data_IF_704013774774
#
_entry.id   IF_704013774774
#
_cell.length_a   1.000
_cell.length_b   1.000
_cell.length_c   1.000
_cell.angle_alpha   90.00
_cell.angle_beta   90.00
_cell.angle_gamma   90.00
#
_symmetry.space_group_name_H-M   'P 1'
#
loop_
_entity.id
_entity.type
_entity.pdbx_description
1 polymer ?
#
# COMPACT_ATOMS: atom_id res chain seq x y z
N UNK A 1 5.41 -12.88 8.18
CA UNK A 1 4.04 -13.85 7.97
C UNK A 1 3.30 -13.22 7.00
N UNK A 2 3.00 -13.90 6.42
CA UNK A 2 2.31 -13.92 4.99
C UNK A 2 0.81 -13.30 5.34
N UNK A 3 0.54 -12.14 4.90
CA UNK A 3 -0.78 -11.20 4.51
C UNK A 3 -1.39 -11.70 2.98
N UNK A 4 -2.49 -11.90 2.83
CA UNK A 4 -3.04 -12.06 1.18
C UNK A 4 -3.89 -11.17 1.17
N UNK A 5 -3.80 -10.06 -0.06
CA UNK A 5 -4.04 -8.75 -0.59
C UNK A 5 -4.81 -9.25 -2.06
N UNK A 6 -6.28 -8.40 -1.63
CA UNK A 6 -6.80 -8.69 -3.01
C UNK A 6 -6.09 -7.49 -4.13
N UNK A 7 -6.41 -7.27 -4.82
CA UNK A 7 -6.22 -6.40 -6.39
C UNK A 7 -6.59 -4.52 -5.61
N UNK A 8 -7.57 -4.56 -4.98
CA UNK A 8 -7.95 -3.36 -4.46
C UNK A 8 -7.94 -2.55 -2.98
N UNK A 9 -7.37 -3.71 -1.87
CA UNK A 9 -6.63 -3.66 -0.89
C UNK A 9 -5.28 -3.54 -1.32
N UNK A 10 -4.56 -4.09 -1.73
CA UNK A 10 -3.06 -3.86 -2.48
C UNK A 10 -2.78 -2.52 -2.84
N UNK A 11 -4.27 -1.99 -3.98
CA UNK A 11 -3.99 -0.55 -4.94
C UNK A 11 -4.19 0.48 -3.61
N UNK A 12 -5.47 0.14 -2.53
CA UNK A 12 -5.20 1.13 -1.20
C UNK A 12 -4.56 1.65 -0.42
N UNK A 13 -3.73 -0.06 0.16
CA UNK A 13 -2.68 -0.30 1.02
C UNK A 13 -1.26 0.84 0.12
N UNK A 14 -1.02 0.54 -1.04
CA UNK A 14 0.37 1.24 -1.59
C UNK A 14 -0.24 2.70 -2.06
N UNK A 15 -1.69 3.42 -2.67
CA UNK A 15 -1.71 4.64 -2.64
C UNK A 15 -1.67 4.99 -1.55
N UNK A 16 -2.21 4.65 -0.01
CA UNK A 16 -1.95 4.83 1.25
C UNK A 16 -0.78 5.30 2.10
N UNK A 17 0.10 4.47 1.89
CA UNK A 17 1.43 4.65 1.81
C UNK A 17 2.38 5.37 1.29
N UNK A 18 2.37 5.72 -0.21
CA UNK A 18 2.45 6.60 -0.91
C UNK A 18 2.68 7.84 -0.78
N UNK A 19 1.19 8.43 -0.39
CA UNK A 19 0.59 9.61 0.46
C UNK A 19 1.15 9.98 1.60
N UNK A 20 1.49 8.81 2.27
CA UNK A 20 2.26 9.17 3.88
C UNK A 20 3.72 9.33 3.57
N UNK A 21 3.99 9.03 2.30
CA UNK A 21 6.10 8.77 2.31
C UNK A 21 6.64 9.86 1.45
N UNK A 22 5.68 9.67 0.20
CA UNK A 22 6.36 10.98 -1.01
C UNK A 22 5.17 10.71 -1.96
N UNK A 23 4.18 11.79 -1.71
CA UNK A 23 3.19 12.03 -2.48
C UNK A 23 3.14 12.01 -3.83
N UNK A 24 4.68 13.09 -4.17
CA UNK A 24 4.83 13.25 -5.47
C UNK A 24 5.30 11.74 -6.45
N UNK A 25 5.01 10.23 -6.36
CA UNK A 25 5.46 9.00 -6.77
C UNK A 25 3.39 8.89 -6.90
N UNK A 26 2.52 9.46 -6.89
CA UNK A 26 1.39 9.64 -7.06
C UNK A 26 1.28 10.72 -8.06
N UNK A 27 1.30 10.49 -9.15
CA UNK A 27 1.14 11.63 -10.50
C UNK A 27 -0.30 11.60 -11.06
N UNK A 28 -1.08 12.71 -10.94
CA UNK A 28 -2.50 12.69 -11.45
C UNK A 28 -2.36 13.13 -13.17
N UNK A 29 -2.87 12.22 -13.47
CA UNK A 29 -3.29 12.14 -15.07
C UNK A 29 -4.66 12.53 -15.62
N UNK A 30 -5.20 12.42 -16.88
CA UNK A 30 -6.35 12.66 -17.54
C UNK A 30 -7.14 11.41 -17.19
N UNK A 31 -6.57 10.28 -16.97
CA UNK A 31 -7.44 8.88 -16.55
C UNK A 31 -6.92 8.74 -15.26
N UNK A 32 -6.94 9.24 -14.45
CA UNK A 32 -6.70 8.77 -12.53
C UNK A 32 -5.17 8.91 -12.33
N UNK A 33 -4.17 7.99 -12.10
CA UNK A 33 -2.93 8.03 -11.37
C UNK A 33 -2.01 7.11 -12.20
N UNK A 34 -1.00 7.87 -12.06
CA UNK A 34 0.15 7.36 -12.56
C UNK A 34 0.94 6.75 -11.11
N UNK A 35 1.80 5.97 -11.02
CA UNK A 35 2.69 5.79 -9.91
C UNK A 35 4.44 5.61 -10.38
N UNK A 36 5.04 6.65 -10.09
CA UNK A 36 6.21 7.41 -10.95
C UNK A 36 7.23 6.53 -9.55
N UNK A 37 7.86 5.55 -9.66
CA UNK A 37 8.61 4.88 -8.89
C UNK A 37 10.64 5.12 -9.74
N UNK A 38 10.41 5.50 -10.66
CA UNK A 38 12.32 5.20 -11.73
C UNK A 38 12.83 6.46 -10.56
N UNK A 39 12.68 7.13 -9.66
CA UNK A 39 13.61 7.63 -8.80
C UNK A 39 13.87 6.28 -7.69
N UNK A 40 12.81 6.03 -7.13
CA UNK A 40 13.41 5.47 -5.94
C UNK A 40 13.82 4.40 -6.31
N UNK A 41 13.24 3.52 -7.69
CA UNK A 41 14.47 2.27 -8.11
C UNK A 41 15.81 2.58 -8.32
N UNK A 42 16.07 3.91 -8.45
CA UNK A 42 17.31 4.25 -8.96
C UNK A 42 18.21 4.59 -7.49
N UNK A 43 17.67 4.86 -6.27
CA UNK A 43 17.69 5.25 -4.96
C UNK A 43 19.02 3.95 -4.47
N UNK A 44 20.21 4.85 -4.04
CA UNK A 44 21.18 3.37 -3.26
C UNK A 44 20.81 3.22 -2.27
N UNK A 45 20.44 3.69 -1.05
CA UNK A 45 19.87 3.34 0.01
C UNK A 45 18.02 3.97 0.02
N UNK A 46 17.28 3.51 -0.42
CA UNK A 46 15.79 3.29 0.29
C UNK A 46 15.53 3.18 1.49
N UNK A 47 14.85 4.17 2.20
CA UNK A 47 14.53 4.17 3.58
C UNK A 47 13.54 2.85 3.81
N UNK A 48 13.36 2.41 4.88
CA UNK A 48 12.56 1.36 5.40
C UNK A 48 10.65 1.52 4.43
N UNK A 49 10.29 2.23 4.86
CA UNK A 49 9.07 2.79 3.78
C UNK A 49 9.01 2.65 2.19
N UNK A 50 10.65 3.37 1.74
CA UNK A 50 10.69 2.78 0.48
C UNK A 50 10.47 2.05 -0.20
N UNK A 51 11.33 0.84 0.67
CA UNK A 51 11.34 -0.28 0.55
C UNK A 51 10.52 -0.96 0.03
N UNK A 52 9.51 -0.74 1.40
CA UNK A 52 7.98 -1.14 1.21
C UNK A 52 7.13 -1.04 0.21
N UNK A 53 7.51 -0.34 0.00
CA UNK A 53 6.69 0.79 -1.78
C UNK A 53 6.96 0.05 -2.79
N UNK A 54 8.29 -0.22 -2.63
CA UNK A 54 9.08 -0.55 -3.80
C UNK A 54 8.33 -2.89 -3.83
N UNK A 55 7.87 -3.07 -2.50
CA UNK A 55 7.69 -4.47 -2.50
C UNK A 55 6.28 -4.50 -3.11
N UNK A 56 5.15 -3.78 -2.37
CA UNK A 56 4.21 -3.40 -2.96
C UNK A 56 3.77 -2.99 -4.14
N UNK A 57 4.33 -2.18 -5.17
CA UNK A 57 4.57 -2.23 -6.18
C UNK A 57 4.88 -3.47 -6.78
N UNK A 58 5.91 -3.85 -6.66
CA UNK A 58 6.24 -5.46 -7.44
C UNK A 58 5.33 -6.44 -7.36
N UNK A 59 5.03 -6.54 -6.14
CA UNK A 59 3.17 -7.03 -5.45
C UNK A 59 1.96 -6.80 -6.91
N UNK A 60 1.70 -5.69 -7.09
CA UNK A 60 0.99 -5.15 -7.83
C UNK A 60 1.01 -5.28 -9.02
N UNK A 61 2.10 -5.36 -9.51
CA UNK A 61 2.69 -5.80 -10.92
C UNK A 61 2.29 -7.37 -11.36
N UNK A 62 2.63 -8.23 -10.27
CA UNK A 62 2.96 -9.74 -10.47
C UNK A 62 0.97 -10.01 -10.14
N UNK A 63 0.12 -9.44 -9.55
CA UNK A 63 -0.93 -9.55 -9.25
C UNK A 63 -1.93 -8.80 -10.49
N UNK A 64 -1.41 -8.02 -11.37
CA UNK A 64 -2.26 -7.51 -12.95
C UNK A 64 -2.62 -9.08 -13.14
N UNK A 65 -2.39 -10.29 -13.18
CA UNK A 65 -2.23 -12.26 -13.15
C UNK A 65 -2.87 -12.92 -12.66
N UNK A 66 -3.16 -12.37 -11.01
CA UNK A 66 -3.32 -13.23 -10.08
C UNK A 66 -4.55 -12.33 -9.24
N UNK A 67 -5.85 -12.71 -9.27
CA UNK A 67 -6.90 -11.96 -8.17
C UNK A 67 -6.28 -11.77 -6.77
N UNK A 68 -5.34 -12.50 -6.57
CA UNK A 68 -5.17 -12.64 -4.90
C UNK A 68 -3.23 -12.73 -4.82
N UNK A 69 -2.89 -11.84 -3.52
CA UNK A 69 -1.58 -12.10 -3.75
C UNK A 69 -1.20 -12.07 -2.13
N UNK A 70 -0.01 -13.05 -1.82
CA UNK A 70 0.30 -13.34 -0.85
C UNK A 70 1.77 -12.20 -0.59
N UNK A 71 1.53 -11.45 0.21
CA UNK A 71 2.90 -10.89 0.60
C UNK A 71 3.76 -10.81 2.10
N UNK A 72 4.76 -11.14 2.26
CA UNK A 72 5.50 -11.59 3.39
C UNK A 72 5.82 -10.25 3.98
N UNK A 73 5.37 -10.25 5.30
CA UNK A 73 5.25 -8.83 5.64
C UNK A 73 5.89 -9.29 7.43
N UNK A 74 6.94 -8.41 7.76
CA UNK A 74 7.65 -8.36 9.05
C UNK A 74 6.33 -8.11 10.00
N UNK A 75 6.55 -7.86 11.43
CA UNK A 75 5.90 -7.25 11.99
C UNK A 75 5.63 -5.42 11.75
N UNK A 76 6.98 -5.06 12.07
CA UNK A 76 7.26 -4.00 11.48
C UNK A 76 6.04 -3.39 10.69
N UNK A 77 6.38 -3.79 9.13
CA UNK A 77 5.97 -3.78 8.11
C UNK A 77 4.00 -3.71 8.25
N UNK A 78 3.96 -4.76 8.88
CA UNK A 78 2.18 -4.82 9.42
C UNK A 78 1.88 -3.82 9.92
N UNK A 79 2.53 -3.17 10.94
CA UNK A 79 2.09 -2.34 12.16
C UNK A 79 1.95 -1.02 10.70
N UNK A 80 3.25 -0.42 10.26
CA UNK A 80 3.55 0.98 9.10
C UNK A 80 2.43 0.97 8.55
N UNK A 81 2.10 -0.06 7.89
CA UNK A 81 0.50 -0.20 7.05
C UNK A 81 -0.79 -0.22 7.27
N UNK A 82 -0.87 -0.60 8.76
CA UNK A 82 -1.73 -0.52 9.64
C UNK A 82 -2.14 1.11 10.33
N UNK A 83 -0.98 1.42 10.52
CA UNK A 83 -1.14 2.86 10.65
C UNK A 83 -1.51 3.55 9.92
N UNK A 84 -0.97 3.30 8.50
CA UNK A 84 -1.02 4.46 7.15
C UNK A 84 -2.87 4.03 7.08
N UNK A 85 -3.10 2.71 7.23
CA UNK A 85 -4.25 2.89 6.44
C UNK A 85 -5.50 3.47 7.70
N UNK A 86 -4.77 3.27 8.85
CA UNK A 86 -6.17 3.94 9.96
C UNK A 86 -5.99 6.23 9.63
N UNK A 87 -4.93 6.14 9.18
CA UNK A 87 -4.45 7.70 8.81
C UNK A 87 -5.44 8.20 7.45
N UNK A 88 -5.92 6.68 6.70
CA UNK A 88 -6.51 7.34 5.51
C UNK A 88 -7.99 7.46 5.49
N UNK A 89 -8.62 7.72 6.81
CA UNK A 89 -9.94 8.58 6.68
C UNK A 89 -9.90 10.35 7.01
N UNK A 90 -8.67 10.77 7.42
CA UNK A 90 -7.65 11.82 7.37
C UNK A 90 -7.35 12.55 6.37
N UNK A 91 -7.28 11.91 5.41
CA UNK A 91 -6.07 12.67 4.48
C UNK A 91 -7.29 12.82 2.84
N UNK A 92 -8.68 12.57 3.25
CA UNK A 92 -9.90 12.83 1.99
C UNK A 92 -11.22 11.82 2.87
N UNK A 93 -12.40 12.50 2.57
CA UNK A 93 -13.49 11.98 2.56
C UNK A 93 -13.67 10.56 1.60
N UNK A 94 -13.55 9.54 2.76
CA UNK A 94 -13.54 7.97 1.28
C UNK A 94 -15.01 7.36 1.36
N UNK A 95 -15.24 6.48 0.61
CA UNK A 95 -16.75 5.91 0.69
C UNK A 95 -16.53 4.89 1.82
N UNK A 96 -17.54 4.50 2.31
CA UNK A 96 -18.12 3.54 3.33
C UNK A 96 -17.62 2.37 3.15
N UNK A 97 -17.68 1.97 2.14
CA UNK A 97 -16.75 0.70 1.38
C UNK A 97 -15.46 0.23 1.16
N UNK A 98 -14.69 1.51 1.10
CA UNK A 98 -13.55 1.67 1.53
C UNK A 98 -12.71 1.90 2.76
N UNK A 99 -13.69 2.57 3.85
CA UNK A 99 -12.98 2.57 4.74
C UNK A 99 -13.37 1.14 5.18
N UNK A 100 -14.62 0.80 5.09
CA UNK A 100 -14.70 -0.97 5.36
C UNK A 100 -13.51 -2.08 5.00
N UNK A 101 -13.12 -1.85 3.91
CA UNK A 101 -12.27 -2.66 3.65
C UNK A 101 -10.44 -1.96 4.42
N UNK A 102 -10.58 -0.90 4.67
CA UNK A 102 -9.14 -0.38 5.47
C UNK A 102 -9.53 -0.63 6.99
N UNK A 103 -10.35 -0.91 7.29
CA UNK A 103 -10.52 -1.45 8.98
C UNK A 103 -10.59 -3.29 8.71
N UNK A 104 -11.05 -4.19 7.61
CA UNK A 104 -10.87 -5.13 8.04
C UNK A 104 -9.50 -5.21 7.36
N UNK A 105 -8.55 -4.69 6.17
CA UNK A 105 -7.53 -4.90 5.99
C UNK A 105 -6.55 -4.65 7.32
N UNK A 106 -7.12 -3.63 8.00
CA UNK A 106 -6.11 -3.29 9.29
C UNK A 106 -6.14 -4.59 9.95
N UNK A 107 -7.51 -4.98 10.79
CA UNK A 107 -7.08 -5.97 11.65
C UNK A 107 -6.90 -7.29 11.26
N UNK A 108 -6.56 -7.66 9.92
CA UNK A 108 -5.89 -8.91 9.66
C UNK A 108 -4.16 -8.44 9.50
N UNK A 109 -3.75 -7.01 9.43
CA UNK A 109 -2.29 -6.76 9.67
C UNK A 109 -1.90 -7.09 10.91
N UNK A 110 -3.03 -6.72 11.71
CA UNK A 110 -2.36 -6.89 13.62
C UNK A 110 -2.77 -7.88 13.98
N UNK A 111 -4.12 -8.92 13.77
CA UNK A 111 -4.27 -9.74 13.76
C UNK A 111 -3.33 -10.99 13.88
N UNK A 112 -2.41 -10.69 13.54
CA UNK A 112 -0.64 -11.39 13.12
C UNK A 112 -0.26 -11.97 13.98
N UNK A 113 -0.89 -12.54 15.38
CA UNK A 113 0.36 -12.91 16.54
C UNK A 113 0.63 -14.30 15.98
#
# INVERSE_FOLDING_TARGET
>A
MRVEFNNDELILTLVSLIRAVDPKLLRHGQDGFTLDFDTLERKEDPSADERLLLRLRGALDSAREQNSYGLELSAVERQRLAETLERLDRLQTWPQDVLAMSTGLQTRLLAGE
#
